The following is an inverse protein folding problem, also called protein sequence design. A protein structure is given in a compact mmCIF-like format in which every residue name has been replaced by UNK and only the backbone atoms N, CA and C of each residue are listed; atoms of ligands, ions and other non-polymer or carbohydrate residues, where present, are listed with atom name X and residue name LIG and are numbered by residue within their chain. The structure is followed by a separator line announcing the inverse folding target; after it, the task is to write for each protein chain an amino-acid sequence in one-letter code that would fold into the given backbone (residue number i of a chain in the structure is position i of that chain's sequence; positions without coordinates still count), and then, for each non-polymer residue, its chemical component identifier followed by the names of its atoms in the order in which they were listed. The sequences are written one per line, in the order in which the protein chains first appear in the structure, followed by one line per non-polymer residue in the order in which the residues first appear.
data_IF_194619274631
#
_entry.id   IF_194619274631
#
_cell.length_a   1.000
_cell.length_b   1.000
_cell.length_c   1.000
_cell.angle_alpha   90.00
_cell.angle_beta   90.00
_cell.angle_gamma   90.00
#
_symmetry.space_group_name_H-M   'P 1'
#
loop_
_entity.id
_entity.type
_entity.pdbx_description
1 polymer ?
#
# COMPACT_ATOMS: atom_id res chain seq x y z
N UNK A 1 -3.52 5.19 6.51
CA UNK A 1 -4.71 5.95 6.36
C UNK A 1 -5.12 7.56 6.97
N UNK A 2 -5.95 7.27 8.17
CA UNK A 2 -6.19 8.53 8.74
C UNK A 2 -5.75 8.77 10.33
N UNK A 3 -5.28 7.58 11.05
CA UNK A 3 -4.75 7.60 11.97
C UNK A 3 -5.21 7.58 13.24
N UNK A 4 -6.50 6.99 13.17
CA UNK A 4 -7.71 6.91 13.73
C UNK A 4 -7.58 8.03 14.58
N UNK A 5 -7.52 9.30 14.00
CA UNK A 5 -7.92 10.53 14.52
C UNK A 5 -6.88 11.21 15.01
N UNK A 6 -5.60 10.40 15.51
CA UNK A 6 -4.63 10.74 15.52
C UNK A 6 -3.69 11.10 14.16
N UNK A 7 -3.57 12.67 13.89
CA UNK A 7 -2.93 12.93 12.92
C UNK A 7 -1.27 12.52 12.77
N UNK A 8 -0.73 12.40 13.96
CA UNK A 8 1.11 12.18 14.31
C UNK A 8 0.89 10.21 13.42
N UNK A 9 0.21 9.92 13.40
CA UNK A 9 0.08 8.14 13.61
C UNK A 9 -0.61 7.97 11.91
N UNK A 10 -1.05 9.54 11.33
CA UNK A 10 -0.73 9.02 9.24
C UNK A 10 0.33 8.25 8.87
N UNK A 11 -0.22 7.06 7.99
CA UNK A 11 0.80 6.56 7.15
C UNK A 11 1.69 7.32 6.68
N UNK A 12 1.05 8.28 6.10
CA UNK A 12 2.06 9.28 5.28
C UNK A 12 3.03 10.11 6.10
N UNK A 13 2.47 10.40 6.99
CA UNK A 13 3.57 10.91 8.43
C UNK A 13 4.71 10.02 8.94
N UNK A 14 4.36 8.87 9.19
CA UNK A 14 5.16 7.92 9.79
C UNK A 14 6.20 7.18 8.49
N UNK A 15 5.44 7.30 7.27
CA UNK A 15 6.28 6.89 6.48
C UNK A 15 7.42 8.02 5.88
N UNK A 16 7.19 9.51 5.78
CA UNK A 16 7.81 10.36 5.69
C UNK A 16 9.19 10.79 6.96
N UNK A 17 8.52 10.25 8.21
CA UNK A 17 9.96 9.73 9.37
C UNK A 17 10.97 8.89 9.27
N UNK A 18 10.18 7.43 8.56
CA UNK A 18 11.40 6.78 8.43
C UNK A 18 12.20 7.04 6.90
N UNK A 19 11.67 7.43 6.03
CA UNK A 19 12.60 7.98 4.99
C UNK A 19 13.24 9.02 5.54
N UNK A 20 13.12 9.49 6.45
CA UNK A 20 14.10 10.86 6.84
C UNK A 20 15.61 9.99 7.79
N UNK A 21 15.01 9.37 8.89
CA UNK A 21 15.39 8.41 9.70
C UNK A 21 16.01 7.17 8.74
N UNK A 22 15.67 6.63 7.76
CA UNK A 22 16.94 6.13 6.77
C UNK A 22 17.92 6.82 6.13
N UNK A 23 17.76 7.87 5.76
CA UNK A 23 18.97 8.11 4.53
C UNK A 23 18.46 9.81 4.09
N UNK A 24 17.63 10.58 5.63
CA UNK A 24 17.73 12.20 5.32
C UNK A 24 16.99 12.17 4.61
N UNK A 25 16.44 11.88 3.89
CA UNK A 25 15.07 12.04 2.87
C UNK A 25 14.42 13.30 3.38
N UNK A 26 14.07 14.52 2.65
CA UNK A 26 13.36 15.48 2.67
C UNK A 26 11.77 15.38 2.58
N UNK A 27 10.93 15.93 2.32
CA UNK A 27 9.86 16.07 1.37
C UNK A 27 10.59 16.58 0.44
N UNK A 28 11.19 17.60 -0.05
CA UNK A 28 11.75 18.37 -1.31
C UNK A 28 12.34 17.54 -2.11
N UNK A 29 12.93 17.18 -1.74
CA UNK A 29 14.03 15.53 -2.51
C UNK A 29 12.76 14.18 -3.28
N UNK A 30 11.28 14.26 -2.38
CA UNK A 30 10.43 13.59 -3.13
C UNK A 30 10.25 14.49 -4.08
N UNK A 31 9.84 15.63 -4.04
CA UNK A 31 8.87 16.50 -4.82
C UNK A 31 9.48 16.67 -6.29
N UNK A 32 10.99 16.09 -6.20
CA UNK A 32 11.64 15.96 -7.54
C UNK A 32 11.69 15.14 -7.71
N UNK A 33 11.32 13.99 -7.37
CA UNK A 33 11.34 12.56 -7.87
C UNK A 33 10.01 12.58 -9.09
N UNK A 34 9.94 11.84 -10.17
CA UNK A 34 8.75 11.35 -11.00
C UNK A 34 8.29 10.36 -10.44
N UNK A 35 6.62 10.19 -10.64
CA UNK A 35 6.29 8.65 -10.54
C UNK A 35 6.74 7.90 -11.57
N UNK A 36 6.82 6.32 -11.08
CA UNK A 36 7.50 5.30 -11.41
C UNK A 36 6.49 4.68 -12.36
N UNK A 37 6.56 4.27 -13.79
CA UNK A 37 5.37 3.31 -14.14
C UNK A 37 4.82 2.12 -13.92
N UNK A 38 5.61 1.46 -12.94
CA UNK A 38 4.77 0.12 -12.03
C UNK A 38 4.12 0.78 -10.82
N UNK A 39 4.85 2.18 -10.06
CA UNK A 39 3.65 2.65 -9.19
C UNK A 39 2.28 3.20 -9.96
N UNK A 40 2.29 3.80 -10.95
CA UNK A 40 1.26 4.74 -11.59
C UNK A 40 0.36 3.30 -12.09
N UNK A 41 1.00 2.43 -12.44
CA UNK A 41 -0.13 1.19 -13.01
C UNK A 41 -0.68 0.48 -11.80
N UNK A 42 0.11 0.13 -10.82
CA UNK A 42 -0.43 -0.17 -9.47
C UNK A 42 -1.85 0.95 -8.96
N UNK A 43 -1.50 2.05 -9.35
CA UNK A 43 -2.64 3.00 -8.37
C UNK A 43 -3.69 3.04 -9.61
N UNK A 44 -3.55 2.67 -10.73
CA UNK A 44 -4.46 3.47 -11.58
C UNK A 44 -5.20 2.25 -11.93
N UNK A 45 -5.37 0.46 -11.42
CA UNK A 45 -5.22 -0.57 -11.25
C UNK A 45 -6.81 -0.46 -10.04
N UNK A 46 -6.19 0.12 -8.76
CA UNK A 46 -6.71 0.22 -7.37
C UNK A 46 -7.79 1.38 -7.45
N UNK A 47 -7.52 2.54 -8.18
CA UNK A 47 -8.73 3.45 -8.62
C UNK A 47 -9.60 2.69 -9.81
N UNK A 48 -9.34 2.08 -10.80
CA UNK A 48 -10.62 0.98 -11.53
C UNK A 48 -11.50 0.15 -10.79
N UNK A 49 -10.81 -0.43 -10.03
CA UNK A 49 -11.54 -1.32 -9.35
C UNK A 49 -12.25 -1.38 -8.24
N UNK A 50 -12.38 0.33 -7.73
CA UNK A 50 -12.73 0.85 -6.68
C UNK A 50 -13.83 1.40 -6.97
N UNK A 51 -13.76 2.47 -8.21
CA UNK A 51 -14.98 3.37 -8.52
C UNK A 51 -15.39 2.87 -9.98
N UNK A 52 -14.95 1.65 -10.62
CA UNK A 52 -15.68 1.36 -11.53
C UNK A 52 -16.37 0.00 -11.90
N UNK A 53 -15.51 -0.82 -11.09
CA UNK A 53 -16.10 -2.16 -11.42
C UNK A 53 -17.29 -2.42 -9.92
N UNK A 54 -17.43 -3.77 -9.68
CA UNK A 54 -18.66 -3.77 -9.22
C UNK A 54 -17.76 -3.91 -7.45
N UNK A 55 -18.46 -3.19 -6.06
CA UNK A 55 -17.96 -3.02 -5.03
C UNK A 55 -17.71 -4.24 -4.44
N UNK A 56 -17.87 -5.88 -4.85
CA UNK A 56 -17.14 -7.39 -4.37
C UNK A 56 -15.90 -7.18 -5.01
N UNK A 57 -15.02 -6.72 -5.94
CA UNK A 57 -14.01 -6.63 -6.72
C UNK A 57 -13.34 -5.64 -6.02
N UNK A 58 -13.84 -4.31 -6.10
CA UNK A 58 -12.73 -3.19 -5.27
C UNK A 58 -12.83 -4.21 -3.91
N UNK A 59 -13.40 -4.15 -2.98
CA UNK A 59 -13.77 -4.94 -1.59
C UNK A 59 -12.29 -6.10 -1.45
N UNK A 60 -12.52 -6.86 -2.55
CA UNK A 60 -11.33 -8.09 -2.77
C UNK A 60 -10.13 -7.71 -3.34
N UNK A 61 -9.64 -6.66 -3.78
CA UNK A 61 -8.84 -5.99 -3.99
C UNK A 61 -8.24 -5.57 -2.80
N UNK A 62 -8.98 -4.59 -2.58
CA UNK A 62 -7.75 -3.73 -0.90
C UNK A 62 -8.08 -4.93 -0.09
N UNK A 63 -8.81 -5.62 0.21
CA UNK A 63 -9.18 -6.79 1.48
C UNK A 63 -7.04 -7.49 1.61
N UNK A 64 -7.18 -8.33 0.05
CA UNK A 64 -6.07 -9.21 0.19
C UNK A 64 -4.48 -8.16 0.09
N UNK A 65 -4.63 -6.99 -0.09
CA UNK A 65 -3.79 -6.20 -0.20
C UNK A 65 -3.02 -5.62 1.05
N UNK A 66 -4.36 -5.03 1.60
CA UNK A 66 -3.71 -4.91 3.37
C UNK A 66 -3.31 -5.84 4.06
N UNK A 67 -4.30 -7.59 3.90
CA UNK A 67 -3.38 -8.72 4.55
C UNK A 67 -2.28 -9.10 3.63
N UNK A 68 -1.94 -8.74 2.42
CA UNK A 68 -0.54 -9.47 2.23
C UNK A 68 0.27 -8.31 2.17
N UNK A 69 0.11 -6.95 2.88
CA UNK A 69 1.10 -5.87 3.48
C UNK A 69 1.73 -6.34 4.91
N UNK A 70 0.57 -6.86 5.85
CA UNK A 70 0.90 -7.23 6.99
C UNK A 70 2.32 -7.97 7.10
N UNK A 71 2.47 -8.94 6.60
CA UNK A 71 3.19 -9.52 6.47
C UNK A 71 4.48 -9.23 5.93
N UNK A 72 4.37 -8.23 4.66
CA UNK A 72 5.60 -7.65 4.09
C UNK A 72 6.28 -6.54 5.14
N UNK A 73 5.35 -5.72 5.89
CA UNK A 73 5.91 -4.71 6.97
C UNK A 73 6.07 -5.27 7.94
N UNK A 74 6.15 -6.30 8.82
CA UNK A 74 6.24 -6.98 9.38
C UNK A 74 8.24 -7.56 9.47
N UNK A 75 7.54 -8.13 8.16
CA UNK A 75 9.50 -8.74 7.45
C UNK A 75 10.47 -7.39 7.03
N UNK A 76 10.11 -6.52 6.33
CA UNK A 76 10.62 -4.83 6.51
C UNK A 76 11.47 -4.67 7.67
N UNK A 77 10.36 -4.12 8.30
CA UNK A 77 10.70 -4.15 9.67
C UNK A 77 12.03 -4.28 10.65
N UNK A 78 11.64 -5.84 10.59
CA UNK A 78 12.56 -6.46 11.20
C UNK A 78 13.71 -6.76 10.50
N UNK A 79 14.11 -6.55 8.87
CA UNK A 79 15.38 -6.40 8.04
C UNK A 79 16.02 -5.41 8.42
N UNK A 80 15.16 -4.05 8.80
CA UNK A 80 16.08 -2.75 9.09
C UNK A 80 16.46 -2.46 9.81
N UNK A 81 15.98 -3.07 11.34
CA UNK A 81 16.61 -3.41 12.90
C UNK A 81 18.05 -4.44 12.11
N UNK A 82 17.75 -5.86 11.97
CA UNK A 82 18.69 -6.61 11.94
C UNK A 82 19.94 -6.02 11.08
N UNK A 83 19.93 -5.24 10.23
CA UNK A 83 20.62 -4.59 9.57
C UNK A 83 21.43 -3.40 10.06
N UNK A 84 20.87 -2.45 11.46
CA UNK A 84 21.75 -1.72 12.12
C UNK A 84 21.38 -0.56 11.44
N UNK A 85 20.37 -0.20 10.37
CA UNK A 85 20.06 0.71 9.65
C UNK A 85 18.99 1.79 10.71
N UNK A 86 17.88 1.18 11.37
CA UNK A 86 17.38 2.37 12.44
C UNK A 86 16.87 1.47 13.32
N UNK A 87 17.16 1.74 14.55
CA UNK A 87 17.18 0.94 15.92
C UNK A 87 15.48 0.56 16.08
N UNK A 88 15.15 -0.72 16.67
CA UNK A 88 13.21 -0.66 16.52
C UNK A 88 12.65 0.37 17.24
N UNK A 89 13.13 0.87 18.55
CA UNK A 89 12.68 2.02 18.87
C UNK A 89 12.62 3.18 17.83
N UNK A 90 13.15 3.71 17.03
CA UNK A 90 12.87 4.30 16.20
C UNK A 90 12.32 3.55 14.75
N UNK A 91 11.69 2.74 14.77
CA UNK A 91 10.80 1.94 13.53
C UNK A 91 9.41 2.63 13.63
N UNK A 92 8.84 3.74 14.22
CA UNK A 92 7.70 4.09 14.31
C UNK A 92 6.66 3.16 13.30
N UNK A 93 7.08 3.47 12.07
CA UNK A 93 6.14 3.29 10.64
C UNK A 93 5.56 1.69 10.98
N UNK A 94 6.73 0.96 10.78
CA UNK A 94 6.38 -0.58 10.28
C UNK A 94 5.85 -1.25 11.49
N UNK A 95 6.13 -1.01 12.99
CA UNK A 95 5.82 -1.22 13.94
C UNK A 95 4.04 -0.80 14.71
N UNK A 96 3.45 0.08 13.82
CA UNK A 96 2.15 0.66 13.92
C UNK A 96 1.30 -0.34 12.93
N UNK A 97 2.00 -0.99 11.38
CA UNK A 97 1.81 -1.97 10.42
C UNK A 97 1.26 -3.37 10.90
N UNK A 98 1.81 -3.68 11.94
CA UNK A 98 1.85 -4.90 12.46
C UNK A 98 0.11 -5.10 12.89
N UNK A 99 0.32 -4.56 14.26
CA UNK A 99 -1.37 -4.41 14.57
C UNK A 99 -2.38 -3.62 13.58
N UNK A 100 -1.99 -2.61 13.13
CA UNK A 100 -3.15 -2.32 12.38
C UNK A 100 -3.41 -2.89 11.03
N UNK A 101 -2.78 -3.34 9.94
CA UNK A 101 -3.01 -3.68 9.11
C UNK A 101 -4.18 -5.53 8.70
N UNK A 102 -3.91 -6.05 10.05
CA UNK A 102 -4.41 -6.71 10.06
C UNK A 102 -6.41 -7.08 10.35
N UNK A 103 -6.63 -5.67 10.82
CA UNK A 103 -7.76 -4.98 11.57
C UNK A 103 -8.44 -4.11 10.00
N UNK A 104 -7.50 -4.07 9.60
CA UNK A 104 -8.06 -3.21 8.03
C UNK A 104 -8.29 -4.54 6.85
N UNK A 105 -7.36 -5.60 7.08
CA UNK A 105 -7.75 -6.29 5.96
C UNK A 105 -9.22 -7.27 7.07
N UNK A 106 -9.29 -7.61 8.12
CA UNK A 106 -10.65 -8.10 8.54
C UNK A 106 -11.93 -7.44 8.37
N UNK A 107 -11.25 -5.92 8.21
CA UNK A 107 -12.89 -5.04 8.07
C UNK A 107 -13.10 -5.26 6.87
N UNK A 108 -12.25 -5.68 5.58
CA UNK A 108 -12.77 -5.62 4.25
C UNK A 108 -13.55 -6.86 3.82
N UNK A 109 -12.87 -8.27 4.51
CA UNK A 109 -13.51 -9.46 4.33
C UNK A 109 -15.12 -9.51 5.06
N UNK A 110 -15.08 -8.82 6.03
CA UNK A 110 -16.41 -9.01 7.07
C UNK A 110 -17.39 -8.06 6.00
N UNK A 111 -17.18 -7.10 5.05
CA UNK A 111 -17.90 -6.52 4.54
C UNK A 111 -18.29 -7.80 3.35
N UNK A 112 -17.04 -8.32 2.88
CA UNK A 112 -17.44 -9.58 2.00
C UNK A 112 -18.15 -10.86 2.00
N UNK A 113 -18.13 -11.32 3.65
CA UNK A 113 -18.70 -12.40 4.18
C UNK A 113 -20.08 -12.76 3.93
N UNK A 114 -20.75 -11.76 3.98
CA UNK A 114 -22.88 -12.17 3.87
C UNK A 114 -22.29 -11.90 2.45
N UNK A 115 -22.18 -11.68 1.71
CA UNK A 115 -22.00 -11.78 0.41
C UNK A 115 -21.54 -13.08 0.11
N UNK A 116 -20.59 -13.31 0.52
CA UNK A 116 -19.92 -15.03 0.03
C UNK A 116 -20.70 -15.54 0.28
N UNK A 117 -21.37 -15.77 1.58
CA UNK A 117 -22.53 -16.77 1.94
C UNK A 117 -24.22 -16.60 1.11
N UNK A 118 -23.88 -15.73 0.24
CA UNK A 118 -25.24 -15.56 -0.51
C UNK A 118 -25.34 -16.88 -1.59
N UNK A 119 -24.25 -16.70 -2.21
CA UNK A 119 -24.45 -17.47 -4.03
C UNK A 119 -23.16 -17.26 -4.37
N UNK A 120 -22.85 -18.27 -5.61
CA UNK A 120 -21.96 -18.74 -6.63
C UNK A 120 -21.26 -17.43 -7.32
N UNK A 121 -22.56 -16.89 -7.41
CA UNK A 121 -21.95 -15.37 -8.91
C UNK A 121 -20.80 -14.70 -7.96
N UNK A 122 -21.39 -14.32 -6.53
CA UNK A 122 -21.01 -13.11 -5.45
C UNK A 122 -19.44 -13.77 -5.14
N UNK A 123 -19.38 -14.68 -5.15
CA UNK A 123 -18.04 -15.86 -4.74
C UNK A 123 -17.22 -15.13 -5.75
N UNK A 124 -17.63 -15.75 -6.95
CA UNK A 124 -17.16 -15.14 -8.46
C UNK A 124 -16.19 -14.01 -8.55
N UNK A 125 -16.97 -13.24 -8.37
CA UNK A 125 -16.71 -11.64 -8.48
C UNK A 125 -15.16 -11.33 -6.95
N UNK A 126 -16.05 -11.86 -5.71
CA UNK A 126 -14.88 -11.43 -4.95
C UNK A 126 -13.67 -12.13 -5.24
N UNK A 127 -13.79 -13.51 -5.77
CA UNK A 127 -12.20 -14.13 -6.45
C UNK A 127 -11.58 -13.42 -7.31
N UNK A 128 -12.55 -12.86 -8.27
CA UNK A 128 -11.86 -11.68 -9.47
C UNK A 128 -10.98 -11.05 -8.34
N UNK A 129 -11.65 -10.06 -7.40
CA UNK A 129 -10.70 -9.20 -7.01
C UNK A 129 -9.91 -9.57 -6.11
N UNK A 130 -9.74 -10.71 -5.13
CA UNK A 130 -8.69 -11.21 -4.40
C UNK A 130 -7.24 -11.75 -5.27
N UNK A 131 -7.38 -12.35 -6.58
CA UNK A 131 -6.77 -12.53 -7.97
C UNK A 131 -5.85 -11.19 -8.19
N UNK A 132 -7.05 -10.49 -8.47
CA UNK A 132 -6.94 -9.29 -9.41
C UNK A 132 -5.53 -8.38 -8.14
N UNK A 133 -6.22 -8.16 -7.00
CA UNK A 133 -5.19 -7.62 -5.82
C UNK A 133 -3.77 -8.21 -5.65
N UNK A 134 -3.56 -9.53 -5.81
CA UNK A 134 -2.37 -10.38 -5.26
C UNK A 134 -1.69 -10.21 -6.49
N UNK A 135 -1.99 -10.39 -7.76
CA UNK A 135 -1.26 -10.44 -8.79
C UNK A 135 -0.93 -8.76 -9.49
N UNK A 136 -1.15 -7.70 -8.94
CA UNK A 136 -0.68 -6.42 -9.67
C UNK A 136 -0.51 -5.63 -8.16
N UNK A 137 0.08 -6.05 -6.96
CA UNK A 137 0.56 -6.14 -5.73
C UNK A 137 1.81 -6.83 -5.92
N UNK A 138 2.04 -8.01 -6.20
CA UNK A 138 3.17 -8.65 -6.29
C UNK A 138 4.29 -7.97 -8.05
N UNK A 139 3.40 -7.77 -8.77
CA UNK A 139 3.45 -6.88 -10.12
C UNK A 139 4.32 -5.78 -9.84
N UNK A 140 3.88 -5.14 -8.79
CA UNK A 140 4.41 -3.63 -8.21
C UNK A 140 5.70 -4.06 -7.62
N UNK A 141 5.54 -5.14 -6.74
CA UNK A 141 7.05 -4.93 -5.85
C UNK A 141 8.16 -5.79 -7.16
N UNK A 142 7.77 -6.85 -8.01
CA UNK A 142 8.50 -7.09 -8.80
C UNK A 142 9.16 -6.00 -10.34
N UNK A 143 8.09 -5.55 -10.53
CA UNK A 143 8.65 -4.11 -11.32
C UNK A 143 9.85 -3.14 -10.32
N UNK A 144 9.36 -2.87 -9.77
CA UNK A 144 10.23 -1.99 -8.12
C UNK A 144 11.31 -3.05 -8.46
N UNK A 145 11.76 -4.15 -7.77
CA UNK A 145 13.11 -4.38 -7.89
C UNK A 145 13.70 -4.85 -8.86
N UNK A 146 13.34 -4.98 -9.99
CA UNK A 146 13.75 -4.87 -11.65
C UNK A 146 14.37 -3.36 -11.94
N UNK A 147 13.85 -2.27 -11.58
CA UNK A 147 13.75 -0.64 -11.37
C UNK A 147 14.71 -0.49 -10.67
N UNK A 148 15.01 -1.44 -9.90
CA UNK A 148 15.89 -0.51 -8.22
C UNK A 148 16.41 0.72 -8.91
N UNK A 149 17.45 0.49 -9.81
CA UNK A 149 18.43 1.22 -9.99
C UNK A 149 17.67 2.20 -11.21
N UNK A 150 16.69 2.72 -11.51
CA UNK A 150 16.18 3.52 -12.09
C UNK A 150 16.15 5.08 -10.88
N UNK A 151 16.51 5.98 -11.84
CA UNK A 151 16.36 7.52 -10.97
C UNK A 151 15.23 8.42 -12.11
N UNK A 152 14.25 8.91 -12.28
CA UNK A 152 13.81 9.97 -13.17
C UNK A 152 13.32 10.93 -11.99
N UNK A 153 13.62 12.17 -12.69
CA UNK A 153 13.18 13.22 -11.64
C UNK A 153 12.40 14.04 -12.62
N UNK A 154 11.53 15.27 -12.18
CA UNK A 154 10.42 15.60 -12.96
C UNK A 154 11.03 17.32 -12.40
N UNK A 155 10.83 18.01 -13.11
CA UNK A 155 10.35 19.55 -13.55
C UNK A 155 9.25 20.32 -12.37
N UNK A 156 8.16 19.74 -12.62
CA UNK A 156 7.15 20.20 -12.76
C UNK A 156 6.45 19.74 -11.11
N UNK A 157 6.05 20.44 -10.31
CA UNK A 157 5.69 20.36 -9.07
C UNK A 157 4.23 20.55 -8.47
N UNK A 158 3.85 19.35 -7.57
CA UNK A 158 2.27 19.28 -7.41
C UNK A 158 2.01 17.87 -7.83
N UNK A 159 1.08 16.95 -7.57
CA UNK A 159 0.45 16.04 -7.73
C UNK A 159 0.73 15.46 -8.86
N UNK A 160 0.38 13.75 -9.50
CA UNK A 160 1.05 12.98 -10.30
C UNK A 160 -0.24 12.63 -11.05
N UNK A 161 -1.21 13.56 -10.56
CA UNK A 161 -2.16 13.45 -11.53
C UNK A 161 -3.29 14.49 -11.55
N UNK A 162 -4.22 15.26 -12.72
CA UNK A 162 -5.11 15.93 -12.51
C UNK A 162 -6.39 15.91 -12.23
N UNK A 163 -6.67 14.17 -12.31
CA UNK A 163 -8.10 13.90 -12.10
C UNK A 163 -8.16 14.01 -10.81
N UNK A 164 -9.98 14.77 -10.50
CA UNK A 164 -10.10 15.12 -9.45
C UNK A 164 -11.14 14.53 -8.75
#
# INVERSE_FOLDING_TARGET
EHGEGNTSLMHEKTFLTFLDRLAGIKPEDIEKRAMWPEVRAFNTVLVGACVMDEYLIGAGVMGIIERMFSDIASWLGEAVVRHDWISAEKLIHYNLHEDLDIKHADDFFDVLRPAWDTDIENRYYIEQGLRLGACVFNSLYEGLYKARKRRIYREVRGPHTRAS
#
